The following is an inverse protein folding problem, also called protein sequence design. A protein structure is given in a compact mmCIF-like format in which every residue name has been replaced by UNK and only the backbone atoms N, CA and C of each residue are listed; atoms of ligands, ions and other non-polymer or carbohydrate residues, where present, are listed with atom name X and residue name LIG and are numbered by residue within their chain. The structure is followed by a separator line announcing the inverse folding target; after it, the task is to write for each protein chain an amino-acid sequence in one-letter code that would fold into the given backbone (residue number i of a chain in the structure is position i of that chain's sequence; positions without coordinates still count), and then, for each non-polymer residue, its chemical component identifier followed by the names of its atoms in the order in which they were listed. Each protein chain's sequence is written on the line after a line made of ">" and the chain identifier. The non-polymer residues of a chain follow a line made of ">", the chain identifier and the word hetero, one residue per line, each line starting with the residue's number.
data_IF_919879080059
#
_entry.id   IF_919879080059
#
_cell.length_a   1.000
_cell.length_b   1.000
_cell.length_c   1.000
_cell.angle_alpha   90.00
_cell.angle_beta   90.00
_cell.angle_gamma   90.00
#
_symmetry.space_group_name_H-M   'P 1'
#
loop_
_entity.id
_entity.type
_entity.pdbx_description
1 polymer ?
#
# COMPACT_ATOMS: atom_id res chain seq x y z
N UNK A 1 104.38 35.57 6.52
CA UNK A 1 103.71 34.13 7.41
C UNK A 1 102.82 34.22 7.33
N UNK A 2 101.63 35.16 8.03
CA UNK A 2 100.55 35.42 9.13
C UNK A 2 99.59 35.29 7.97
N UNK A 3 99.69 36.52 6.62
CA UNK A 3 98.57 36.44 5.94
C UNK A 3 97.90 35.48 4.97
N UNK A 4 98.60 34.17 4.86
CA UNK A 4 98.66 33.19 4.40
C UNK A 4 97.62 32.09 5.35
N UNK A 5 97.91 32.22 6.56
CA UNK A 5 97.15 31.36 7.24
C UNK A 5 95.83 32.34 7.53
N UNK A 6 96.13 33.74 7.67
CA UNK A 6 94.59 33.89 8.04
C UNK A 6 93.50 34.04 6.73
N UNK A 7 94.31 34.19 5.24
CA UNK A 7 93.17 33.38 4.51
C UNK A 7 92.58 31.62 4.15
N UNK A 8 93.48 30.83 4.55
CA UNK A 8 93.29 29.56 5.31
C UNK A 8 92.26 29.79 6.47
N UNK A 9 92.22 30.00 7.32
CA UNK A 9 91.10 30.21 8.58
C UNK A 9 90.09 30.86 7.98
N UNK A 10 90.08 32.08 6.62
CA UNK A 10 88.80 32.59 6.65
C UNK A 10 88.29 31.48 5.39
N UNK A 11 88.99 30.88 4.73
CA UNK A 11 88.24 29.95 3.96
C UNK A 11 87.60 28.86 4.50
N UNK A 12 88.40 28.41 5.86
CA UNK A 12 87.76 27.32 6.53
C UNK A 12 86.46 27.80 7.54
N UNK A 13 86.35 28.91 7.77
CA UNK A 13 84.79 29.36 8.43
C UNK A 13 84.08 29.81 7.39
N UNK A 14 84.41 30.84 6.65
CA UNK A 14 83.44 30.74 4.91
C UNK A 14 83.09 29.10 4.85
N UNK A 15 83.48 28.06 4.68
CA UNK A 15 82.57 26.70 4.20
C UNK A 15 82.22 26.02 5.73
N UNK A 16 82.85 26.44 6.73
CA UNK A 16 81.43 25.91 7.98
C UNK A 16 79.91 26.89 8.05
N UNK A 17 80.15 28.10 7.76
CA UNK A 17 78.76 28.65 7.62
C UNK A 17 78.33 28.88 6.26
N UNK A 18 78.63 28.28 5.46
CA UNK A 18 77.71 27.81 4.11
C UNK A 18 77.00 26.22 4.25
N UNK A 19 78.04 25.28 5.17
CA UNK A 19 77.30 23.83 5.55
C UNK A 19 76.41 24.12 6.90
N UNK A 20 76.57 25.30 7.65
CA UNK A 20 75.23 25.59 8.74
C UNK A 20 74.26 26.12 8.13
N UNK A 21 74.29 26.99 6.91
CA UNK A 21 73.45 27.25 6.54
C UNK A 21 72.31 26.70 5.25
N UNK A 22 72.84 25.43 4.49
CA UNK A 22 72.58 24.78 4.56
C UNK A 22 71.91 23.46 5.03
N UNK A 23 72.53 23.57 6.23
CA UNK A 23 71.57 22.30 7.76
C UNK A 23 70.59 23.18 8.08
N UNK A 24 70.44 24.19 8.04
CA UNK A 24 69.61 25.31 8.25
C UNK A 24 68.03 25.06 7.67
N UNK A 25 68.15 25.34 6.02
CA UNK A 25 67.56 24.98 5.05
C UNK A 25 67.13 23.46 5.44
N UNK A 26 67.69 22.79 5.21
CA UNK A 26 67.32 21.60 5.30
C UNK A 26 66.35 20.98 6.52
N UNK A 27 66.50 21.55 7.70
CA UNK A 27 65.67 21.76 9.44
C UNK A 27 64.72 22.11 8.80
N UNK A 28 64.64 23.35 8.07
CA UNK A 28 63.10 24.07 7.62
C UNK A 28 62.35 23.27 7.05
N UNK A 29 62.97 22.72 5.89
CA UNK A 29 62.06 21.63 5.13
C UNK A 29 62.02 20.51 5.69
N UNK A 30 62.75 19.92 6.56
CA UNK A 30 61.90 18.55 7.35
C UNK A 30 61.37 19.11 8.57
N UNK A 31 61.03 20.06 8.75
CA UNK A 31 60.03 20.59 10.16
C UNK A 31 58.41 21.31 9.01
N UNK A 32 58.70 21.52 8.08
CA UNK A 32 57.29 21.69 7.18
C UNK A 32 56.87 20.72 6.47
N UNK A 33 58.01 19.32 6.33
CA UNK A 33 57.01 18.21 5.74
C UNK A 33 56.75 17.65 7.30
N UNK A 34 56.97 17.54 7.98
CA UNK A 34 56.73 16.90 9.58
C UNK A 34 55.20 17.51 10.23
N UNK A 35 54.90 18.63 9.41
CA UNK A 35 54.13 19.48 9.77
C UNK A 35 52.53 18.78 9.10
N UNK A 36 53.23 18.84 7.09
CA UNK A 36 51.96 18.20 6.40
C UNK A 36 51.64 17.06 6.80
N UNK A 37 52.64 15.99 7.30
CA UNK A 37 52.24 14.58 7.72
C UNK A 37 51.42 14.69 8.37
N UNK A 38 51.49 15.69 9.92
CA UNK A 38 50.77 15.30 10.91
C UNK A 38 49.23 15.88 10.41
N UNK A 39 49.04 16.76 9.82
CA UNK A 39 47.77 17.24 8.74
C UNK A 39 47.37 15.94 8.57
N UNK A 40 47.84 15.55 7.84
CA UNK A 40 47.47 14.10 6.32
C UNK A 40 46.96 13.00 7.59
N UNK A 41 47.76 12.61 8.41
CA UNK A 41 47.45 11.91 9.46
C UNK A 41 46.03 12.02 10.10
N UNK A 42 45.80 13.47 10.59
CA UNK A 42 44.78 13.82 11.15
C UNK A 42 43.75 13.31 10.07
N UNK A 43 43.40 14.49 8.79
CA UNK A 43 43.02 14.16 8.02
C UNK A 43 42.26 12.53 7.62
N UNK A 44 43.39 11.53 7.52
CA UNK A 44 43.12 10.34 7.38
C UNK A 44 42.32 9.76 8.54
N UNK A 45 42.63 9.88 9.81
CA UNK A 45 41.68 9.66 10.66
C UNK A 45 40.29 9.90 11.14
N UNK A 46 40.03 11.44 10.89
CA UNK A 46 38.54 11.63 10.61
C UNK A 46 37.66 11.05 9.57
N UNK A 47 38.77 11.10 7.91
CA UNK A 47 37.79 10.27 7.10
C UNK A 47 37.64 8.46 7.22
N UNK A 48 38.09 8.18 8.46
CA UNK A 48 38.36 6.43 9.01
C UNK A 48 37.05 6.82 9.63
N UNK A 49 36.84 7.76 10.73
CA UNK A 49 35.59 8.11 11.62
C UNK A 49 34.18 7.85 10.89
N UNK A 50 33.61 8.77 9.84
CA UNK A 50 33.41 9.28 8.90
C UNK A 50 32.95 7.81 7.60
N UNK A 51 33.55 7.18 7.25
CA UNK A 51 33.64 5.66 6.64
C UNK A 51 32.92 5.04 7.40
N UNK A 52 33.25 5.17 8.93
CA UNK A 52 32.91 4.08 10.06
C UNK A 52 31.49 4.20 10.21
N UNK A 53 30.84 5.32 10.58
CA UNK A 53 29.66 6.00 10.73
C UNK A 53 28.66 5.81 9.53
N UNK A 54 29.22 5.81 8.34
CA UNK A 54 28.27 5.93 7.37
C UNK A 54 28.03 4.27 6.96
N UNK A 55 29.01 3.44 7.21
CA UNK A 55 28.55 1.64 7.00
C UNK A 55 27.58 1.55 8.13
N UNK A 56 27.95 2.27 9.48
CA UNK A 56 26.54 1.71 10.49
C UNK A 56 25.08 2.60 10.29
N UNK A 57 25.32 3.50 9.23
CA UNK A 57 23.79 3.84 8.97
C UNK A 57 23.70 3.36 7.48
N UNK A 58 24.70 2.58 6.78
CA UNK A 58 24.10 1.54 5.40
C UNK A 58 23.44 0.46 6.23
N UNK A 59 24.16 -0.12 7.54
CA UNK A 59 23.69 -1.15 7.96
C UNK A 59 22.24 -1.21 8.39
N UNK A 60 21.88 -0.26 9.20
CA UNK A 60 20.59 0.05 9.42
C UNK A 60 19.63 -0.05 8.65
N UNK A 61 19.80 0.83 7.11
CA UNK A 61 19.17 0.89 6.27
C UNK A 61 18.70 0.10 5.46
N UNK A 62 19.96 -0.93 5.14
CA UNK A 62 19.72 -2.47 4.86
C UNK A 62 18.62 -2.76 5.82
N UNK A 63 18.60 -3.27 6.98
CA UNK A 63 17.33 -3.61 7.93
C UNK A 63 15.85 -3.18 7.93
N UNK A 64 16.14 -2.03 7.90
CA UNK A 64 14.50 -1.25 7.52
C UNK A 64 14.09 -1.51 6.23
N UNK A 65 14.77 -1.86 4.91
CA UNK A 65 14.34 -2.17 3.91
C UNK A 65 14.27 -3.60 3.59
N UNK A 66 14.77 -4.41 4.55
CA UNK A 66 14.23 -5.73 4.80
C UNK A 66 13.08 -5.81 5.28
N UNK A 67 12.49 -5.23 6.72
CA UNK A 67 11.51 -5.06 7.10
C UNK A 67 10.46 -4.76 6.10
N UNK A 68 10.58 -3.20 5.46
CA UNK A 68 9.64 -3.02 4.49
C UNK A 68 9.35 -4.32 3.20
N UNK A 69 9.82 -4.90 2.86
CA UNK A 69 9.81 -5.99 2.19
C UNK A 69 9.17 -6.96 2.66
N UNK A 70 9.04 -7.12 3.64
CA UNK A 70 8.51 -8.72 4.57
C UNK A 70 6.83 -7.85 4.36
N UNK A 71 6.60 -6.58 4.95
CA UNK A 71 5.57 -5.97 5.18
C UNK A 71 4.60 -5.72 4.09
N UNK A 72 5.38 -5.45 2.61
CA UNK A 72 4.77 -5.26 1.11
C UNK A 72 4.42 -6.93 0.77
N UNK A 73 5.00 -7.91 1.07
CA UNK A 73 4.69 -9.20 0.99
C UNK A 73 3.13 -9.46 1.94
N UNK A 74 3.32 -9.49 3.00
CA UNK A 74 1.84 -9.62 3.96
C UNK A 74 0.61 -8.63 3.41
N UNK A 75 0.66 -7.33 3.06
CA UNK A 75 0.36 -6.64 2.30
C UNK A 75 -0.23 -7.24 0.95
N UNK A 76 0.63 -7.77 0.17
CA UNK A 76 -0.32 -8.50 -1.05
C UNK A 76 -0.47 -9.62 -1.10
N UNK A 77 -0.30 -10.20 0.23
CA UNK A 77 -1.72 -11.43 0.76
C UNK A 77 -2.40 -10.93 0.95
N UNK A 78 -2.38 -9.90 1.88
CA UNK A 78 -4.50 -9.66 2.48
C UNK A 78 -4.79 -8.88 1.25
N UNK A 79 -3.98 -8.49 0.22
CA UNK A 79 -4.65 -8.27 -0.66
C UNK A 79 -5.59 -8.63 -1.58
N UNK A 80 -4.66 -10.04 -2.06
CA UNK A 80 -5.21 -11.28 -2.53
C UNK A 80 -6.36 -11.84 -1.95
N UNK A 81 -6.37 -12.22 -0.45
CA UNK A 81 -7.56 -12.22 -0.31
C UNK A 81 -8.70 -11.80 0.00
N UNK A 82 -8.56 -10.32 -0.44
CA UNK A 82 -10.03 -9.38 -0.02
C UNK A 82 -10.08 -9.26 -1.31
N UNK A 83 -9.38 -9.71 -2.51
CA UNK A 83 -10.40 -9.82 -3.91
C UNK A 83 -11.30 -10.99 -4.04
N UNK A 84 -10.61 -11.84 -3.57
CA UNK A 84 -11.08 -13.43 -3.32
C UNK A 84 -12.61 -13.35 -2.61
N UNK A 85 -12.62 -12.80 -1.31
CA UNK A 85 -13.45 -12.45 -0.82
C UNK A 85 -14.84 -11.28 -1.86
N UNK A 86 -14.46 -10.98 -2.12
CA UNK A 86 -15.14 -9.54 -2.81
C UNK A 86 -15.81 -10.13 -4.23
N UNK A 87 -14.73 -10.76 -4.40
CA UNK A 87 -16.36 -11.99 -5.43
C UNK A 87 -16.90 -12.91 -4.92
N UNK A 88 -16.28 -13.59 -3.81
CA UNK A 88 -17.34 -14.67 -3.14
C UNK A 88 -18.84 -14.04 -2.55
N UNK A 89 -18.29 -12.39 -2.24
CA UNK A 89 -19.33 -11.52 -1.94
C UNK A 89 -20.82 -11.11 -3.19
N UNK A 90 -19.92 -10.57 -4.16
CA UNK A 90 -20.69 -10.78 -5.37
C UNK A 90 -21.08 -11.60 -6.06
N UNK A 91 -20.43 -12.67 -6.05
CA UNK A 91 -21.09 -14.34 -6.35
C UNK A 91 -22.45 -14.05 -5.63
N UNK A 92 -22.40 -14.36 -4.30
CA UNK A 92 -23.36 -14.35 -2.86
C UNK A 92 -24.71 -13.35 -3.91
N UNK A 93 -24.46 -11.78 -3.56
CA UNK A 93 -25.68 -10.83 -3.63
C UNK A 93 -25.97 -11.26 -5.41
N UNK A 94 -25.64 -11.26 -6.27
CA UNK A 94 -25.67 -12.11 -6.97
C UNK A 94 -27.00 -13.09 -7.53
N UNK A 95 -26.40 -14.41 -6.15
CA UNK A 95 -27.71 -15.54 -6.50
C UNK A 95 -28.76 -15.11 -5.58
N UNK A 96 -28.83 -14.14 -4.58
CA UNK A 96 -29.40 -13.45 -4.09
C UNK A 96 -30.54 -12.90 -4.88
N UNK A 97 -30.02 -11.68 -5.56
CA UNK A 97 -31.23 -10.95 -6.56
C UNK A 97 -31.39 -11.77 -7.21
N UNK A 98 -30.77 -12.85 -8.53
CA UNK A 98 -31.51 -13.82 -9.33
C UNK A 98 -32.56 -14.61 -8.43
N UNK A 99 -32.76 -14.98 -7.09
CA UNK A 99 -33.76 -15.40 -6.84
C UNK A 99 -34.96 -14.58 -6.39
N UNK A 100 -34.71 -13.65 -5.78
CA UNK A 100 -35.88 -12.30 -5.94
C UNK A 100 -36.35 -12.07 -6.84
N UNK A 101 -35.29 -11.75 -8.15
CA UNK A 101 -35.89 -11.48 -9.09
C UNK A 101 -37.39 -12.27 -9.60
N UNK A 102 -36.82 -13.82 -9.74
CA UNK A 102 -37.40 -15.03 -10.42
C UNK A 102 -38.34 -15.14 -9.43
N UNK A 103 -38.63 -14.78 -8.01
CA UNK A 103 -40.16 -14.49 -7.02
C UNK A 103 -41.00 -13.93 -7.13
N UNK A 104 -40.13 -12.41 -7.78
CA UNK A 104 -41.03 -11.36 -7.94
C UNK A 104 -41.62 -11.12 -9.02
N UNK A 105 -40.71 -11.61 -9.89
CA UNK A 105 -41.31 -12.15 -11.49
C UNK A 105 -42.87 -13.21 -11.27
N UNK A 106 -42.46 -14.03 -10.90
CA UNK A 106 -43.77 -15.41 -11.08
C UNK A 106 -44.58 -14.65 -10.11
N UNK A 107 -44.87 -14.01 -9.10
CA UNK A 107 -46.27 -13.12 -8.74
C UNK A 107 -46.60 -12.29 -9.34
N UNK A 108 -45.86 -11.55 -10.44
CA UNK A 108 -46.18 -10.91 -11.51
C UNK A 108 -47.32 -11.62 -12.51
N UNK A 109 -46.48 -12.45 -12.73
CA UNK A 109 -46.92 -13.25 -14.12
C UNK A 109 -48.01 -13.95 -13.46
N UNK A 110 -48.19 -14.70 -12.46
CA UNK A 110 -49.68 -15.59 -11.70
C UNK A 110 -50.59 -13.98 -11.83
N UNK A 111 -50.32 -13.13 -11.60
CA UNK A 111 -51.72 -11.75 -11.68
C UNK A 111 -51.93 -11.64 -13.10
N UNK A 112 -50.81 -11.50 -13.91
CA UNK A 112 -51.40 -11.49 -15.24
C UNK A 112 -50.97 -9.50 -15.44
N UNK A 113 -50.61 -8.85 -14.61
CA UNK A 113 -50.55 -7.39 -14.54
C UNK A 113 -49.88 -7.01 -13.88
N UNK A 114 -48.83 -5.57 -13.96
CA UNK A 114 -47.82 -4.94 -13.47
C UNK A 114 -48.23 -3.99 -12.64
N UNK A 115 -47.87 -3.59 -11.58
CA UNK A 115 -48.42 -1.81 -11.22
C UNK A 115 -46.75 -1.39 -11.31
N UNK A 116 -47.37 0.26 -11.67
CA UNK A 116 -46.22 1.31 -12.09
C UNK A 116 -44.96 1.06 -10.85
N UNK A 117 -45.22 1.00 -9.73
CA UNK A 117 -44.16 0.94 -8.56
C UNK A 117 -43.49 -0.57 -8.76
N UNK A 118 -44.17 -1.06 -9.20
CA UNK A 118 -43.15 -2.47 -9.43
C UNK A 118 -42.33 -2.66 -10.73
N UNK A 119 -42.90 -2.35 -11.93
CA UNK A 119 -41.88 -1.73 -12.93
C UNK A 119 -40.39 -0.88 -12.32
N UNK A 120 -40.43 -0.05 -11.69
CA UNK A 120 -39.57 0.53 -10.78
C UNK A 120 -38.56 -0.25 -9.65
N UNK A 121 -39.29 -0.88 -9.26
CA UNK A 121 -38.10 -1.97 -8.35
C UNK A 121 -37.80 -3.03 -9.39
N UNK A 122 -38.46 -3.76 -10.13
CA UNK A 122 -38.03 -4.79 -10.82
C UNK A 122 -36.80 -3.99 -11.63
N UNK A 123 -36.48 -2.97 -12.29
CA UNK A 123 -35.61 -2.46 -12.87
C UNK A 123 -34.67 -1.88 -12.07
N UNK A 124 -34.73 -1.61 -10.95
CA UNK A 124 -33.32 -1.48 -9.89
C UNK A 124 -33.04 -2.24 -9.58
N UNK A 125 -34.34 -3.91 -9.11
CA UNK A 125 -33.25 -5.30 -8.98
C UNK A 125 -32.31 -5.70 -10.07
N UNK A 126 -32.98 -5.63 -11.02
CA UNK A 126 -31.95 -6.13 -12.81
C UNK A 126 -31.32 -5.18 -12.85
N UNK A 127 -30.78 -3.53 -12.77
CA UNK A 127 -29.70 -2.98 -12.63
C UNK A 127 -28.47 -3.43 -11.77
N UNK A 128 -28.74 -3.86 -10.37
CA UNK A 128 -27.76 -4.30 -9.41
C UNK A 128 -27.56 -6.17 -9.85
N UNK A 129 -27.97 -6.32 -10.46
CA UNK A 129 -27.93 -8.30 -10.68
C UNK A 129 -26.99 -7.92 -11.98
N UNK A 130 -27.18 -6.90 -12.75
CA UNK A 130 -26.48 -7.24 -14.10
C UNK A 130 -24.40 -6.08 -13.97
N UNK A 131 -25.36 -5.59 -12.98
CA UNK A 131 -23.63 -5.04 -12.61
C UNK A 131 -22.68 -6.11 -12.23
N UNK A 132 -23.02 -6.98 -11.48
CA UNK A 132 -22.60 -7.89 -11.04
C UNK A 132 -22.40 -9.06 -12.17
N UNK A 133 -22.54 -9.13 -13.19
CA UNK A 133 -22.06 -9.98 -14.11
C UNK A 133 -23.68 -10.77 -14.13
N UNK A 134 -24.65 -10.47 -13.97
CA UNK A 134 -25.39 -11.20 -14.19
C UNK A 134 -25.77 -11.89 -15.73
N UNK A 135 -27.08 -12.78 -15.93
CA UNK A 135 -27.30 -13.52 -17.29
C UNK A 135 -28.24 -13.50 -18.35
N UNK A 136 -28.42 -13.54 -18.85
CA UNK A 136 -29.32 -13.22 -20.00
C UNK A 136 -30.89 -13.97 -19.80
N UNK A 137 -30.66 -15.12 -18.98
CA UNK A 137 -32.04 -15.66 -18.81
C UNK A 137 -32.96 -14.36 -17.52
N UNK A 138 -32.65 -14.65 -16.70
CA UNK A 138 -33.15 -13.28 -15.47
C UNK A 138 -33.50 -12.10 -16.86
N UNK A 139 -32.61 -11.16 -17.91
CA UNK A 139 -32.80 -10.70 -18.43
C UNK A 139 -34.02 -10.43 -19.49
N UNK A 140 -34.43 -11.93 -19.93
CA UNK A 140 -35.32 -12.08 -20.84
C UNK A 140 -36.55 -11.92 -20.18
N UNK A 141 -36.78 -12.50 -18.62
CA UNK A 141 -37.51 -12.50 -17.69
C UNK A 141 -38.20 -11.23 -17.39
N UNK A 142 -37.30 -10.21 -17.18
CA UNK A 142 -37.37 -9.06 -16.93
C UNK A 142 -38.56 -8.22 -17.85
N UNK A 143 -37.80 -8.84 -19.13
CA UNK A 143 -38.83 -8.34 -20.14
C UNK A 143 -39.74 -8.39 -20.50
N UNK A 144 -39.84 -10.11 -20.07
CA UNK A 144 -41.43 -10.46 -20.42
C UNK A 144 -42.62 -9.49 -19.58
N UNK A 145 -41.98 -9.96 -17.74
CA UNK A 145 -43.31 -9.59 -17.38
C UNK A 145 -43.61 -7.72 -17.05
N UNK A 146 -42.12 -6.65 -17.80
CA UNK A 146 -42.55 -5.37 -18.22
C UNK A 146 -43.60 -5.55 -19.33
N UNK A 147 -43.39 -6.57 -20.51
CA UNK A 147 -44.64 -6.02 -21.15
C UNK A 147 -46.46 -6.48 -20.99
N UNK A 148 -46.46 -6.77 -19.76
CA UNK A 148 -47.47 -7.12 -19.05
C UNK A 148 -48.78 -5.69 -18.79
N UNK A 149 -49.78 -5.82 -18.51
CA UNK A 149 -50.79 -4.61 -18.92
C UNK A 149 -50.21 -4.05 -17.53
N UNK A 150 -49.87 -2.68 -17.37
CA UNK A 150 -49.71 -1.74 -16.29
C UNK A 150 -50.80 -1.29 -15.80
N UNK A 151 -50.92 -1.28 -14.36
CA UNK A 151 -52.01 -0.71 -13.51
C UNK A 151 -51.56 0.47 -12.87
N UNK A 152 -52.30 1.64 -12.49
CA UNK A 152 -51.77 2.53 -12.00
C UNK A 152 -52.70 1.82 -10.92
N UNK A 153 -52.13 2.13 -9.40
CA UNK A 153 -52.60 1.47 -8.00
C UNK A 153 -51.43 1.54 -6.88
N UNK A 154 -51.54 1.75 -5.84
CA UNK A 154 -50.51 1.71 -4.89
C UNK A 154 -50.02 -0.20 -4.56
N UNK A 155 -48.89 -0.71 -4.89
CA UNK A 155 -48.98 -1.74 -4.35
C UNK A 155 -49.15 -2.01 -3.19
N UNK A 156 -49.93 -2.85 -3.07
CA UNK A 156 -50.34 -3.80 -1.68
C UNK A 156 -50.25 -4.80 -1.72
N UNK A 157 -48.46 -4.87 -1.06
CA UNK A 157 -47.95 -6.61 -0.72
C UNK A 157 -49.24 -7.18 -0.25
N UNK A 158 -49.66 -7.95 -1.14
CA UNK A 158 -50.47 -9.01 -0.95
C UNK A 158 -51.05 -9.17 0.76
N UNK A 159 -51.89 -8.24 0.98
CA UNK A 159 -52.34 -8.12 2.37
C UNK A 159 -53.04 -9.42 2.71
N UNK A 160 -52.99 -10.42 2.38
CA UNK A 160 -53.82 -11.59 2.34
C UNK A 160 -52.56 -12.63 2.92
N UNK A 161 -51.35 -12.03 2.25
CA UNK A 161 -50.32 -12.96 2.05
C UNK A 161 -49.54 -12.67 3.96
N UNK A 162 -49.86 -11.20 3.96
CA UNK A 162 -49.10 -10.84 4.98
C UNK A 162 -49.97 -11.48 6.65
N UNK A 163 -51.47 -11.40 6.12
CA UNK A 163 -52.33 -11.84 6.95
C UNK A 163 -52.58 -13.22 7.27
N UNK A 164 -52.27 -14.05 6.78
CA UNK A 164 -51.71 -15.22 6.49
C UNK A 164 -50.42 -15.97 7.07
N UNK A 165 -49.50 -15.12 7.33
CA UNK A 165 -48.09 -15.32 7.36
C UNK A 165 -48.52 -14.90 9.00
N UNK A 166 -49.03 -13.50 9.44
CA UNK A 166 -49.24 -13.20 10.72
C UNK A 166 -50.27 -14.43 11.92
N UNK A 167 -50.85 -14.74 11.31
CA UNK A 167 -51.76 -15.91 11.47
C UNK A 167 -51.11 -17.21 11.90
N UNK A 168 -50.26 -17.45 10.77
CA UNK A 168 -49.28 -18.74 11.08
C UNK A 168 -48.23 -18.56 12.38
N UNK A 169 -48.08 -17.49 12.47
CA UNK A 169 -46.95 -16.68 13.46
C UNK A 169 -47.98 -16.79 14.53
N UNK A 170 -48.89 -16.18 14.80
CA UNK A 170 -49.92 -16.01 15.87
C UNK A 170 -50.31 -17.44 16.51
N UNK A 171 -50.65 -18.64 15.65
CA UNK A 171 -50.84 -19.88 15.59
C UNK A 171 -50.09 -20.62 16.59
N UNK A 172 -48.55 -20.25 15.94
CA UNK A 172 -47.51 -20.76 16.84
C UNK A 172 -46.98 -20.22 18.30
N UNK A 173 -47.35 -19.18 18.17
CA UNK A 173 -47.15 -18.62 19.70
C UNK A 173 -48.23 -18.75 20.32
N UNK A 174 -49.77 -19.07 20.25
CA UNK A 174 -50.88 -19.66 21.09
C UNK A 174 -50.15 -21.43 21.45
N UNK A 175 -49.69 -21.81 20.57
CA UNK A 175 -49.38 -22.99 21.04
C UNK A 175 -47.94 -23.43 21.98
N UNK A 176 -46.90 -22.13 22.12
CA UNK A 176 -45.93 -22.58 22.43
C UNK A 176 -46.64 -21.60 24.19
N UNK A 177 -47.65 -21.34 24.03
CA UNK A 177 -48.07 -20.77 25.48
C UNK A 177 -49.10 -21.74 26.33
N UNK A 178 -49.48 -22.87 25.97
CA UNK A 178 -50.17 -23.55 26.35
C UNK A 178 -49.48 -24.88 26.89
N UNK A 179 -47.68 -24.96 27.03
CA UNK A 179 -47.29 -25.79 27.81
C UNK A 179 -46.55 -25.20 28.93
#
# INVERSE_FOLDING_TARGET
>A
MDILKIGGYASAICAILLLAKNIYEGVVVINNLNSTVISLNQEVVDLKINVEKTQKEISEFKKSFSELKIKLNELNKAFKQMKLEDEKQSNSIRSILRQLIINYTNDILDRQYIYNEEIYCLRQLYEGYALLGGNCTIEERVKEVIKLPAKAGLFNPNKQMIDKAIEEIKKIIQNNKGE
#
